data_IF_782924265900
#
_entry.id   IF_782924265900
#
_cell.length_a   1.000
_cell.length_b   1.000
_cell.length_c   1.000
_cell.angle_alpha   90.00
_cell.angle_beta   90.00
_cell.angle_gamma   90.00
#
_symmetry.space_group_name_H-M   'P 1'
#
loop_
_entity.id
_entity.type
_entity.pdbx_description
1 polymer ?
#
# COMPACT_ATOMS: atom_id res chain seq x y z
N UNK A 1 14.82 10.94 -5.01
CA UNK A 1 13.67 11.26 -4.33
C UNK A 1 13.15 9.56 -4.49
N UNK A 2 11.83 8.72 -3.48
CA UNK A 2 11.83 7.65 -3.35
C UNK A 2 10.29 8.06 -4.20
N UNK A 3 10.00 6.59 -5.13
CA UNK A 3 8.50 6.99 -5.93
C UNK A 3 7.98 6.87 -4.76
N UNK A 4 6.29 6.88 -5.05
CA UNK A 4 5.16 6.33 -4.17
C UNK A 4 5.37 4.63 -3.94
N UNK A 5 5.77 4.20 -5.22
CA UNK A 5 5.72 2.25 -4.96
C UNK A 5 6.96 1.89 -4.21
N UNK A 6 8.04 2.67 -4.55
CA UNK A 6 9.54 2.10 -3.38
C UNK A 6 8.79 2.85 -1.69
N UNK A 7 7.86 3.42 -1.73
CA UNK A 7 7.94 4.13 -0.50
C UNK A 7 7.19 3.01 0.49
N UNK A 8 5.68 2.43 -1.05
CA UNK A 8 4.81 1.47 -0.36
C UNK A 8 5.24 0.38 0.08
N UNK A 9 6.48 -0.22 -0.87
CA UNK A 9 7.11 -1.57 -0.94
C UNK A 9 8.01 -1.53 0.82
N UNK A 10 8.56 -0.12 0.63
CA UNK A 10 9.36 -0.45 1.51
C UNK A 10 8.55 -0.38 2.87
N UNK A 11 7.70 -0.23 3.16
CA UNK A 11 6.68 0.26 4.10
C UNK A 11 6.30 -1.25 4.69
N UNK A 12 5.81 -2.12 3.63
CA UNK A 12 5.47 -3.35 3.87
C UNK A 12 6.75 -4.35 4.18
N UNK A 13 7.57 -4.02 3.40
CA UNK A 13 8.88 -5.49 3.78
C UNK A 13 9.21 -4.79 4.95
N UNK A 14 9.31 -3.26 5.88
CA UNK A 14 9.79 -3.14 6.93
C UNK A 14 8.65 -3.71 8.11
N UNK A 15 7.40 -2.94 7.85
CA UNK A 15 6.63 -3.00 9.11
C UNK A 15 5.51 -4.47 8.89
N UNK A 16 5.76 -5.07 8.04
CA UNK A 16 4.22 -6.30 7.40
C UNK A 16 5.40 -7.63 7.75
N UNK A 17 6.07 -8.02 6.75
CA UNK A 17 7.07 -8.76 6.34
C UNK A 17 8.78 -9.02 7.21
N UNK A 18 8.24 -8.04 7.88
CA UNK A 18 10.22 -7.86 8.69
C UNK A 18 10.92 -8.58 7.68
N UNK A 19 11.75 -8.16 6.43
CA UNK A 19 12.43 -8.85 5.14
C UNK A 19 13.42 -7.23 5.45
N UNK A 20 14.59 -7.75 5.69
CA UNK A 20 16.00 -7.10 5.22
C UNK A 20 16.10 -6.77 4.23
N UNK A 21 15.53 -7.97 3.41
CA UNK A 21 16.08 -7.66 1.81
C UNK A 21 15.20 -7.23 1.09
N UNK A 22 14.19 -6.33 1.35
CA UNK A 22 13.36 -5.48 0.87
C UNK A 22 12.10 -6.29 0.77
N UNK A 23 10.89 -5.97 -0.53
CA UNK A 23 9.55 -5.87 -1.06
C UNK A 23 10.48 -7.56 -2.05
N UNK A 24 9.90 -8.97 -1.70
CA UNK A 24 10.27 -9.75 -2.55
C UNK A 24 9.07 -10.06 -3.86
N UNK A 25 8.40 -9.34 -3.92
CA UNK A 25 7.35 -9.25 -4.98
C UNK A 25 6.83 -8.46 -5.65
N UNK A 26 6.68 -9.05 -7.24
CA UNK A 26 6.24 -7.54 -8.13
C UNK A 26 5.07 -6.83 -7.83
N UNK A 27 5.14 -5.57 -8.39
CA UNK A 27 4.75 -4.70 -7.66
C UNK A 27 2.98 -4.84 -7.97
N UNK A 28 2.30 -5.97 -9.04
CA UNK A 28 1.28 -6.03 -9.18
C UNK A 28 0.89 -7.07 -8.31
N UNK A 29 1.83 -7.74 -8.37
CA UNK A 29 1.60 -9.58 -7.36
C UNK A 29 -0.17 -8.73 -6.19
N UNK A 30 -0.96 -9.62 -6.12
CA UNK A 30 -1.88 -9.85 -5.26
C UNK A 30 -1.59 -10.18 -4.03
N UNK A 31 -2.04 -9.04 -3.50
CA UNK A 31 -1.79 -9.16 -1.75
C UNK A 31 -2.72 -9.98 -0.83
N UNK A 32 -3.84 -10.34 -1.37
CA UNK A 32 -4.67 -11.39 -1.15
C UNK A 32 -4.03 -12.92 -1.62
N UNK A 33 -3.86 -12.93 -2.92
CA UNK A 33 -3.30 -14.17 -3.53
C UNK A 33 -2.12 -14.65 -2.90
N UNK A 34 -1.41 -13.66 -2.42
CA UNK A 34 -0.08 -14.17 -2.32
C UNK A 34 0.08 -14.22 -0.94
N UNK A 35 -0.85 -13.58 -0.17
CA UNK A 35 -0.66 -13.82 1.42
C UNK A 35 0.32 -12.78 2.06
N UNK A 36 0.37 -11.78 1.27
CA UNK A 36 1.70 -10.59 1.81
C UNK A 36 1.04 -9.82 2.93
N UNK A 37 -0.70 -9.71 2.94
CA UNK A 37 -0.81 -8.45 3.57
C UNK A 37 -2.64 -9.11 4.15
N UNK A 38 -2.99 -9.13 5.40
CA UNK A 38 -4.06 -10.18 5.26
C UNK A 38 -4.94 -8.89 5.96
N UNK A 39 -6.36 -9.22 6.47
CA UNK A 39 -7.22 -8.16 7.16
C UNK A 39 -7.01 -7.09 8.16
N UNK A 40 -5.86 -7.60 9.39
CA UNK A 40 -5.48 -6.34 10.22
C UNK A 40 -4.52 -5.55 9.76
N UNK A 41 -3.71 -6.22 8.82
CA UNK A 41 -2.33 -5.45 8.32
C UNK A 41 -2.66 -4.22 6.73
N UNK A 42 -4.25 -4.64 6.42
CA UNK A 42 -4.72 -3.68 5.57
C UNK A 42 -5.48 -2.47 6.48
N UNK A 43 -5.26 -2.13 7.72
CA UNK A 43 -5.87 -1.02 8.41
C UNK A 43 -4.20 -0.25 9.19
N UNK A 44 -3.22 -0.95 8.93
CA UNK A 44 -2.23 -0.66 9.20
C UNK A 44 -1.57 0.20 7.58
N UNK A 45 -2.16 -0.33 6.94
CA UNK A 45 -1.86 0.24 5.28
C UNK A 45 -2.58 1.39 4.90
N UNK A 46 -3.59 1.70 5.40
CA UNK A 46 -4.32 3.09 5.38
C UNK A 46 -3.77 4.12 6.16
N UNK A 47 -3.58 3.45 7.50
CA UNK A 47 -2.72 4.77 8.47
C UNK A 47 -1.56 5.04 7.80
N UNK A 48 -0.78 4.44 6.93
CA UNK A 48 0.65 4.75 6.34
C UNK A 48 0.65 5.44 5.61
N UNK A 49 -0.46 4.94 4.77
CA UNK A 49 -0.88 5.95 3.28
C UNK A 49 -1.44 8.05 3.92
N UNK A 50 -2.26 7.91 5.16
CA UNK A 50 -3.02 8.99 5.73
C UNK A 50 -1.75 9.95 6.31
N UNK A 51 -0.65 9.10 6.63
CA UNK A 51 0.56 9.71 7.43
C UNK A 51 1.55 10.43 6.41
N UNK A 52 2.09 9.57 5.60
CA UNK A 52 3.05 9.52 4.86
C UNK A 52 2.56 10.41 3.71
N UNK A 53 1.00 10.41 3.13
CA UNK A 53 0.89 10.94 1.67
C UNK A 53 -0.01 12.15 2.10
N UNK A 54 -0.49 12.52 3.22
CA UNK A 54 -0.84 13.30 3.45
C UNK A 54 -2.51 13.43 3.14
N UNK A 55 -3.09 12.17 3.23
CA UNK A 55 -4.43 12.02 2.32
C UNK A 55 -5.64 11.57 3.35
N UNK A 56 -7.00 11.04 3.57
CA UNK A 56 -7.52 10.76 3.59
C UNK A 56 -8.71 9.59 2.83
N UNK A 57 -8.26 8.71 3.70
CA UNK A 57 -9.06 6.87 2.83
C UNK A 57 -10.63 6.80 4.14
N UNK A 58 -11.75 6.73 3.29
CA UNK A 58 -12.88 6.86 3.92
C UNK A 58 -12.87 5.01 3.41
N UNK A 59 -14.01 4.54 4.11
CA UNK A 59 -14.07 2.62 4.66
C UNK A 59 -14.64 2.60 3.18
N UNK A 60 -15.10 3.00 2.05
CA UNK A 60 -15.86 2.28 0.79
C UNK A 60 -14.66 2.28 0.04
N UNK A 61 -13.30 3.28 0.35
CA UNK A 61 -12.33 2.79 -0.95
C UNK A 61 -11.24 1.82 -0.29
N UNK A 62 -11.70 1.36 0.74
CA UNK A 62 -10.79 0.13 1.35
C UNK A 62 -11.34 -1.47 0.74
N UNK A 63 -10.80 -1.26 -0.15
CA UNK A 63 -11.34 -2.76 -1.67
C UNK A 63 -10.07 -3.12 -2.26
N UNK A 64 -10.43 -4.23 -2.79
CA UNK A 64 -8.99 -4.79 -3.36
C UNK A 64 -9.17 -4.21 -4.82
N UNK A 65 -9.54 -3.07 -5.21
CA UNK A 65 -9.49 -2.79 -6.63
C UNK A 65 -8.35 -1.66 -6.25
N UNK A 66 -8.82 -1.17 -5.34
CA UNK A 66 -7.55 -0.03 -4.95
C UNK A 66 -6.34 -0.65 -3.46
N UNK A 67 -6.84 -1.42 -3.02
CA UNK A 67 -5.41 -2.00 -1.77
C UNK A 67 -4.79 -3.54 -1.87
N UNK A 68 -5.05 -4.07 -3.03
CA UNK A 68 -4.83 -5.65 -3.41
C UNK A 68 -3.49 -5.55 -4.24
N UNK A 69 -2.42 -4.14 -4.20
CA UNK A 69 -1.21 -4.65 -4.85
C UNK A 69 -0.69 -3.54 -4.54
N UNK A 70 0.88 -3.35 -4.86
CA UNK A 70 1.64 -1.96 -4.73
C UNK A 70 1.19 -0.92 -5.58
N UNK A 71 0.87 -1.72 -6.91
CA UNK A 71 0.58 -0.68 -8.15
C UNK A 71 -0.98 -0.15 -7.67
N UNK A 72 -1.64 -0.53 -7.49
CA UNK A 72 -3.15 -0.58 -6.53
C UNK A 72 -3.05 0.60 -5.89
N UNK A 73 -2.25 0.23 -4.64
CA UNK A 73 -1.65 1.37 -3.77
C UNK A 73 -1.24 2.93 -4.41
N UNK A 74 -0.17 2.36 -5.34
CA UNK A 74 -0.13 3.75 -6.02
C UNK A 74 -0.79 4.81 -6.58
N UNK A 75 -1.71 3.75 -7.67
CA UNK A 75 -2.76 4.36 -8.00
C UNK A 75 -3.27 5.51 -7.71
N UNK A 76 -4.24 4.54 -6.22
CA UNK A 76 -4.79 5.47 -5.92
C UNK A 76 -4.66 6.34 -4.62
N UNK A 77 -3.19 6.23 -3.90
CA UNK A 77 -2.42 7.43 -3.72
C UNK A 77 -2.18 8.53 -5.10
N UNK A 78 -2.14 8.29 -6.04
CA UNK A 78 -2.18 9.27 -7.00
C UNK A 78 -3.48 9.81 -7.51
N UNK A 79 -4.39 9.22 -7.24
CA UNK A 79 -6.12 9.84 -7.84
C UNK A 79 -6.11 10.52 -6.55
N UNK A 80 -5.94 10.08 -5.47
CA UNK A 80 -6.33 10.96 -4.39
C UNK A 80 -5.62 12.13 -4.11
N UNK A 81 -4.13 12.17 -4.59
CA UNK A 81 -3.22 13.53 -4.66
C UNK A 81 -3.93 14.18 -5.75
N UNK A 82 -4.42 13.64 -6.94
CA UNK A 82 -4.79 14.79 -8.08
C UNK A 82 -6.34 15.48 -8.11
N UNK A 83 -6.98 15.32 -6.82
CA UNK A 83 -7.82 15.75 -6.51
C UNK A 83 -7.92 16.84 -5.43
N UNK A 84 -7.94 18.08 -6.02
CA UNK A 84 -7.75 19.28 -4.90
C UNK A 84 -8.83 19.47 -4.67
#
# INVERSE_FOLDING_TARGET
MQSVEEQIRNHIAENILFSKKGYPHPDDASFLEEGIVDSLNVMDLVFFLEQKFGLSVIDREIVPDNFDSVTKLADFVRRKKAVV
#
